data_IF_438494437088
#
_entry.id   IF_438494437088
#
_cell.length_a   1.000
_cell.length_b   1.000
_cell.length_c   1.000
_cell.angle_alpha   90.00
_cell.angle_beta   90.00
_cell.angle_gamma   90.00
#
_symmetry.space_group_name_H-M   'P 1'
#
loop_
_entity.id
_entity.type
_entity.pdbx_description
1 polymer ?
#
# COMPACT_ATOMS: atom_id res chain seq x y z
N UNK A 1 4.84 -7.86 -27.56
CA UNK A 1 3.63 -7.69 -27.55
C UNK A 1 3.30 -6.81 -26.08
N UNK A 2 3.59 -5.70 -26.23
CA UNK A 2 3.97 -4.84 -24.80
C UNK A 2 2.36 -4.27 -24.85
N UNK A 3 1.41 -4.79 -23.70
CA UNK A 3 0.83 -4.56 -23.28
C UNK A 3 1.06 -3.48 -22.57
N UNK A 4 0.24 -1.87 -22.85
CA UNK A 4 1.50 -0.92 -22.42
C UNK A 4 0.63 -0.50 -20.57
N UNK A 5 1.74 -1.23 -20.00
CA UNK A 5 1.00 -1.02 -18.19
C UNK A 5 1.11 0.48 -17.63
N UNK A 6 -0.21 1.12 -17.38
CA UNK A 6 -0.79 2.30 -17.64
C UNK A 6 -0.46 2.08 -15.75
N UNK A 7 0.01 2.70 -15.35
CA UNK A 7 0.14 2.80 -13.60
C UNK A 7 -0.76 3.95 -13.77
N UNK A 8 -1.32 4.10 -12.46
CA UNK A 8 -2.30 5.42 -12.13
C UNK A 8 -1.56 4.96 -10.41
N UNK A 9 -1.60 6.81 -9.97
CA UNK A 9 -1.47 7.01 -8.56
C UNK A 9 -2.97 7.18 -8.07
N UNK A 10 -3.51 5.87 -6.75
CA UNK A 10 -3.96 6.15 -6.04
C UNK A 10 -3.95 6.53 -4.45
N UNK A 11 -2.92 6.65 -4.35
CA UNK A 11 -2.24 7.15 -2.42
C UNK A 11 -0.77 7.53 -2.72
N UNK A 12 -0.42 8.98 -2.80
CA UNK A 12 0.92 9.53 -2.44
C UNK A 12 1.24 9.96 -1.16
N UNK A 13 0.28 9.92 0.19
CA UNK A 13 0.59 10.86 1.19
C UNK A 13 0.64 9.99 1.80
N UNK A 14 0.77 8.25 1.53
CA UNK A 14 0.87 7.23 2.38
C UNK A 14 2.47 6.64 2.87
N UNK A 15 2.54 6.36 4.47
CA UNK A 15 4.46 5.93 4.80
C UNK A 15 4.36 6.57 5.78
N UNK A 16 5.52 5.41 6.21
CA UNK A 16 6.12 5.21 7.84
C UNK A 16 7.40 5.54 8.15
N UNK A 17 7.25 5.72 8.93
CA UNK A 17 9.16 5.72 10.13
C UNK A 17 9.42 4.53 10.80
N UNK A 18 10.54 3.69 10.88
CA UNK A 18 10.74 2.90 11.84
C UNK A 18 12.05 3.57 12.64
N UNK A 19 12.19 3.59 13.94
CA UNK A 19 13.43 3.51 15.03
C UNK A 19 13.71 2.87 15.28
N UNK A 20 15.00 2.60 15.26
CA UNK A 20 15.83 1.24 15.60
C UNK A 20 17.44 1.45 16.02
N UNK A 21 18.04 0.45 16.27
CA UNK A 21 19.70 0.58 16.36
C UNK A 21 20.62 0.83 15.07
N UNK A 22 21.57 1.34 15.14
CA UNK A 22 22.14 1.37 13.78
C UNK A 22 22.09 0.40 12.50
N UNK A 23 22.38 -0.93 13.18
CA UNK A 23 22.12 -2.18 12.31
C UNK A 23 21.00 -2.90 11.88
N UNK A 24 19.74 -1.77 12.48
CA UNK A 24 18.31 -2.24 11.75
C UNK A 24 18.06 -2.82 10.27
N UNK A 25 19.06 -2.28 9.36
CA UNK A 25 18.81 -2.54 7.53
C UNK A 25 19.31 -4.19 8.35
N UNK A 26 20.51 -4.38 8.97
CA UNK A 26 20.73 -6.13 8.76
C UNK A 26 19.85 -6.98 9.17
N UNK A 27 18.93 -6.87 9.69
CA UNK A 27 17.85 -7.31 10.32
C UNK A 27 16.20 -7.18 9.68
N UNK A 28 16.13 -5.97 8.79
CA UNK A 28 14.75 -5.74 8.47
C UNK A 28 14.70 -6.87 6.97
N UNK A 29 13.92 -7.80 6.86
CA UNK A 29 13.47 -8.45 5.32
C UNK A 29 12.91 -7.40 4.56
N UNK A 30 13.25 -8.03 3.55
CA UNK A 30 11.73 -8.03 1.97
C UNK A 30 10.61 -7.72 2.50
N UNK A 31 10.30 -9.29 3.30
CA UNK A 31 8.78 -9.62 3.78
C UNK A 31 8.02 -8.68 5.16
N UNK A 32 9.23 -7.94 5.85
CA UNK A 32 8.54 -7.41 6.91
C UNK A 32 8.10 -6.05 6.27
N UNK A 33 9.25 -5.21 5.54
CA UNK A 33 8.33 -4.00 4.73
C UNK A 33 7.71 -4.38 3.92
N UNK A 34 7.28 -5.14 2.84
CA UNK A 34 5.89 -5.70 2.44
C UNK A 34 5.26 -5.75 3.00
N UNK A 35 5.01 -6.60 4.24
CA UNK A 35 3.87 -6.88 5.46
C UNK A 35 3.09 -5.21 5.75
N UNK A 36 4.34 -4.12 6.39
CA UNK A 36 3.95 -2.85 7.08
C UNK A 36 3.35 -2.10 5.59
N UNK A 37 3.99 -1.98 4.32
CA UNK A 37 3.69 -1.57 3.22
C UNK A 37 2.41 -2.12 2.93
N UNK A 38 1.61 -2.58 3.18
CA UNK A 38 0.38 -3.48 2.66
C UNK A 38 -0.56 -2.64 4.06
N UNK A 39 -0.27 -2.49 5.14
CA UNK A 39 -0.70 -2.37 6.92
C UNK A 39 -1.02 -0.88 5.99
N UNK A 40 0.27 0.21 6.09
CA UNK A 40 0.00 1.61 5.66
C UNK A 40 -0.78 1.88 4.53
N UNK A 41 -0.82 1.47 3.33
CA UNK A 41 -1.66 1.54 2.51
C UNK A 41 -3.54 1.11 2.55
N UNK A 42 -3.42 0.64 3.56
CA UNK A 42 -4.59 0.11 3.80
C UNK A 42 -5.71 1.18 4.78
N UNK A 43 -7.29 0.71 4.84
CA UNK A 43 -8.16 1.52 5.56
C UNK A 43 -7.39 1.74 7.17
N UNK A 44 -7.47 3.04 7.23
CA UNK A 44 -7.08 3.94 8.61
C UNK A 44 -7.77 3.28 9.85
N UNK A 45 -6.93 3.36 10.94
CA UNK A 45 -7.64 2.44 12.39
C UNK A 45 -9.31 3.39 12.80
N UNK A 46 -10.13 2.03 13.02
CA UNK A 46 -11.36 2.89 13.38
C UNK A 46 -11.42 4.05 14.42
N UNK A 47 -12.62 5.07 14.85
CA UNK A 47 -12.73 5.35 15.95
C UNK A 47 -13.66 4.96 16.57
N UNK A 48 -13.75 5.21 17.95
CA UNK A 48 -14.60 4.63 18.62
C UNK A 48 -16.34 4.57 18.42
N UNK A 49 -16.82 4.96 17.26
CA UNK A 49 -17.86 4.87 16.60
C UNK A 49 -18.28 3.65 15.71
N UNK A 50 -17.02 3.43 15.21
CA UNK A 50 -16.51 2.77 13.82
C UNK A 50 -15.98 1.35 14.14
N UNK A 51 -16.81 0.34 13.16
CA UNK A 51 -16.08 -0.43 13.08
C UNK A 51 -14.93 -1.11 12.04
N UNK A 52 -14.04 -1.58 12.10
CA UNK A 52 -12.91 -2.05 11.03
C UNK A 52 -13.84 -2.29 9.74
N UNK A 53 -14.60 -2.74 9.66
CA UNK A 53 -15.41 -3.28 8.10
C UNK A 53 -15.68 -1.89 7.79
N UNK A 54 -16.27 -0.72 8.35
CA UNK A 54 -16.69 0.49 8.08
C UNK A 54 -15.37 1.38 7.21
N UNK A 55 -14.44 1.51 8.18
CA UNK A 55 -12.72 1.81 7.67
C UNK A 55 -12.54 1.19 6.28
N UNK A 56 -12.45 -0.04 5.93
CA UNK A 56 -12.52 -1.08 5.08
C UNK A 56 -13.55 -0.89 3.74
N UNK A 57 -14.67 -0.20 4.24
CA UNK A 57 -15.44 0.03 3.29
C UNK A 57 -15.49 1.30 2.29
N UNK A 58 -15.52 1.98 3.17
CA UNK A 58 -14.68 3.58 3.08
C UNK A 58 -13.29 3.71 2.67
N UNK A 59 -12.50 3.33 2.64
CA UNK A 59 -11.14 2.81 2.18
C UNK A 59 -11.43 2.36 0.60
N UNK A 60 -12.03 1.55 0.31
CA UNK A 60 -12.23 0.94 -1.14
C UNK A 60 -13.14 2.00 -1.38
N UNK A 61 -13.72 2.65 -0.97
CA UNK A 61 -14.91 3.40 -1.81
C UNK A 61 -14.22 4.76 -2.42
N UNK A 62 -13.19 5.24 -1.56
CA UNK A 62 -12.22 6.31 -1.56
C UNK A 62 -11.60 6.01 -3.03
N UNK A 63 -10.86 4.80 -2.86
CA UNK A 63 -10.07 5.05 -3.62
C UNK A 63 -10.77 4.05 -5.24
N UNK A 64 -11.95 3.49 -5.21
CA UNK A 64 -12.89 3.78 -6.37
C UNK A 64 -13.10 4.93 -6.75
N UNK A 65 -13.65 6.06 -6.07
CA UNK A 65 -13.74 7.38 -6.40
C UNK A 65 -12.90 7.94 -7.17
N UNK A 66 -11.49 7.80 -6.65
CA UNK A 66 -10.43 8.63 -7.39
C UNK A 66 -9.89 8.03 -8.55
N UNK A 67 -10.21 6.49 -8.78
CA UNK A 67 -10.00 5.87 -9.88
C UNK A 67 -10.99 6.44 -11.37
N UNK A 68 -12.10 6.67 -10.83
CA UNK A 68 -13.51 6.93 -11.43
C UNK A 68 -12.90 8.80 -11.55
N UNK A 69 -12.68 9.52 -11.14
CA UNK A 69 -12.13 10.67 -11.59
C UNK A 69 -10.76 10.54 -12.38
N UNK A 70 -10.34 9.56 -12.70
CA UNK A 70 -9.20 9.80 -13.89
C UNK A 70 -9.40 9.02 -15.10
N UNK A 71 -11.08 8.63 -15.07
CA UNK A 71 -11.62 7.94 -16.29
C UNK A 71 -11.69 6.41 -16.64
N UNK A 72 -11.35 5.93 -15.06
CA UNK A 72 -11.37 4.50 -14.61
C UNK A 72 -12.46 3.56 -14.05
N UNK A 73 -13.73 3.04 -14.65
CA UNK A 73 -14.72 2.37 -14.04
C UNK A 73 -14.05 1.54 -13.00
N UNK A 74 -14.06 1.72 -12.13
CA UNK A 74 -13.80 1.04 -10.87
C UNK A 74 -14.80 0.59 -9.64
N UNK A 75 -15.50 -0.47 -8.69
CA UNK A 75 -15.96 -0.83 -7.55
C UNK A 75 -15.12 -1.32 -6.77
N UNK A 76 -15.45 -0.04 -5.39
CA UNK A 76 -14.80 -0.98 -4.36
C UNK A 76 -15.21 -2.47 -3.82
N UNK A 77 -15.96 -2.70 -4.22
CA UNK A 77 -15.63 -4.44 -4.04
C UNK A 77 -15.52 -5.20 -5.28
N UNK A 78 -14.88 -4.77 -6.15
CA UNK A 78 -14.13 -5.14 -7.29
C UNK A 78 -12.19 -5.52 -6.56
N UNK A 79 -11.96 -4.20 -6.27
CA UNK A 79 -11.00 -3.57 -5.59
C UNK A 79 -10.20 -4.07 -4.35
N UNK A 80 -11.60 -4.17 -3.44
CA UNK A 80 -10.96 -4.83 -2.24
C UNK A 80 -10.63 -6.65 -2.35
N UNK A 81 -10.72 -7.22 -3.92
CA UNK A 81 -10.39 -8.73 -3.64
C UNK A 81 -9.35 -8.58 -4.85
N UNK A 82 -8.52 -7.74 -5.14
CA UNK A 82 -7.32 -7.49 -5.63
C UNK A 82 -6.01 -7.78 -5.04
N UNK A 83 -5.11 -8.51 -5.77
CA UNK A 83 -3.72 -9.05 -4.77
C UNK A 83 -3.14 -7.78 -5.05
N UNK A 84 -2.42 -7.54 -3.55
CA UNK A 84 -1.55 -6.69 -3.58
C UNK A 84 -0.36 -6.88 -4.01
N UNK A 85 0.86 -6.27 -4.73
CA UNK A 85 1.64 -6.89 -5.17
C UNK A 85 2.90 -5.66 -4.64
N UNK A 86 3.59 -5.52 -3.82
CA UNK A 86 4.47 -4.66 -3.36
C UNK A 86 6.00 -4.81 -4.15
N UNK A 87 6.33 -3.63 -4.80
CA UNK A 87 7.28 -3.55 -5.66
C UNK A 87 8.62 -2.76 -5.09
N UNK A 88 9.75 -2.97 -3.92
CA UNK A 88 10.79 -2.42 -4.08
C UNK A 88 11.35 -1.93 -4.64
N UNK A 89 11.63 -0.42 -4.72
CA UNK A 89 13.01 -0.26 -5.64
C UNK A 89 14.42 -0.41 -5.39
N UNK A 90 15.02 -0.77 -6.20
CA UNK A 90 16.39 -0.68 -6.32
C UNK A 90 17.32 -0.40 -5.42
N UNK A 91 17.13 0.87 -4.75
CA UNK A 91 18.06 1.46 -3.67
C UNK A 91 17.82 0.97 -2.08
N UNK A 92 16.59 0.40 -2.48
CA UNK A 92 16.05 0.12 -0.93
C UNK A 92 16.55 -1.46 -0.84
N UNK A 93 16.09 -2.20 -1.82
CA UNK A 93 16.50 -3.74 -2.69
C UNK A 93 18.44 -3.70 -2.16
N UNK A 94 19.24 -2.86 -2.31
CA UNK A 94 20.75 -2.21 -2.13
C UNK A 94 21.20 -2.28 -0.96
N UNK A 95 20.13 -1.26 0.31
CA UNK A 95 20.07 -1.03 1.75
C UNK A 95 20.01 -2.19 2.12
N UNK A 96 19.20 -3.34 2.18
CA UNK A 96 19.01 -4.51 2.82
C UNK A 96 20.03 -5.69 2.15
N UNK A 97 20.43 -5.53 1.36
CA UNK A 97 21.33 -6.92 0.96
C UNK A 97 23.04 -6.06 1.30
N UNK A 98 22.96 -5.54 2.37
CA UNK A 98 24.31 -5.03 2.61
C UNK A 98 24.82 -5.65 3.67
N UNK A 99 25.69 -6.75 3.86
CA UNK A 99 25.90 -7.35 5.02
C UNK A 99 26.58 -5.91 5.94
#
# INVERSE_FOLDING_TARGET
MDSDDTRRVLLADRGWTTQGPDDLWQHTTVEEIAETAVTVVGSDEPGEDLTADDMAQAHWEYLAEHLRTQGVAARAAELSRLQHDVELSQRLRARLGRP
#
